data_IF_115394905844
#
_entry.id   IF_115394905844
#
_cell.length_a   1.000
_cell.length_b   1.000
_cell.length_c   1.000
_cell.angle_alpha   90.00
_cell.angle_beta   90.00
_cell.angle_gamma   90.00
#
_symmetry.space_group_name_H-M   'P 1'
#
loop_
_entity.id
_entity.type
_entity.pdbx_description
1 polymer ?
#
# COMPACT_ATOMS: atom_id res chain seq x y z
N UNK A 1 25.25 -12.08 4.14
CA UNK A 1 24.44 -10.84 3.73
C UNK A 1 23.89 -10.39 5.27
N UNK A 2 23.72 -8.73 4.35
CA UNK A 2 23.09 -8.15 5.76
C UNK A 2 21.43 -7.95 5.65
N UNK A 3 20.87 -7.92 6.77
CA UNK A 3 19.15 -8.07 6.82
C UNK A 3 19.27 -6.80 7.11
N UNK A 4 18.29 -6.49 5.97
CA UNK A 4 17.81 -4.58 6.33
C UNK A 4 16.56 -4.72 6.92
N UNK A 5 16.52 -3.93 7.90
CA UNK A 5 15.20 -3.31 8.40
C UNK A 5 14.37 -2.94 7.42
N UNK A 6 13.29 -3.18 7.29
CA UNK A 6 11.69 -2.49 6.65
C UNK A 6 10.98 -2.14 7.61
N UNK A 7 10.32 -1.14 7.34
CA UNK A 7 9.12 -0.31 8.32
C UNK A 7 8.20 -1.62 8.98
N UNK A 8 8.28 -2.11 8.37
CA UNK A 8 7.33 -3.60 8.72
C UNK A 8 8.29 -4.72 10.02
N UNK A 9 9.30 -4.35 9.42
CA UNK A 9 10.12 -5.73 10.68
C UNK A 9 10.16 -4.59 12.18
N UNK A 10 10.60 -2.57 11.91
CA UNK A 10 10.65 -1.73 12.54
C UNK A 10 9.49 -2.17 13.72
N UNK A 11 8.60 -1.61 13.18
CA UNK A 11 6.56 -1.63 13.40
C UNK A 11 6.49 -3.27 13.97
N UNK A 12 7.07 -4.22 13.99
CA UNK A 12 6.78 -5.46 14.47
C UNK A 12 7.69 -5.78 15.66
N UNK A 13 9.15 -5.46 15.76
CA UNK A 13 9.68 -5.15 17.38
C UNK A 13 9.34 -3.92 18.30
N UNK A 14 8.65 -2.78 17.49
CA UNK A 14 8.20 -1.89 18.42
C UNK A 14 7.25 -2.55 19.05
N UNK A 15 5.91 -2.95 18.34
CA UNK A 15 4.53 -3.74 18.74
C UNK A 15 4.59 -4.68 19.96
N UNK A 16 6.36 -5.22 19.85
CA UNK A 16 6.22 -6.27 20.76
C UNK A 16 6.61 -5.60 22.36
N UNK A 17 7.37 -4.59 22.29
CA UNK A 17 8.03 -3.79 23.44
C UNK A 17 7.08 -2.83 24.16
N UNK A 18 6.10 -1.83 23.12
CA UNK A 18 4.99 -0.93 23.06
C UNK A 18 3.66 -1.43 22.70
N UNK A 19 2.94 -2.95 23.09
CA UNK A 19 1.80 -2.99 22.24
C UNK A 19 0.84 -2.03 22.35
N UNK A 20 0.57 -1.45 23.40
CA UNK A 20 -0.49 -0.28 23.75
C UNK A 20 -0.25 1.13 23.46
N UNK A 21 1.11 1.33 23.05
CA UNK A 21 1.43 2.86 22.70
C UNK A 21 0.77 3.45 21.59
N UNK A 22 0.28 4.63 21.21
CA UNK A 22 -0.44 4.99 19.97
C UNK A 22 0.97 4.99 19.19
N UNK A 23 0.39 4.34 17.72
CA UNK A 23 1.56 4.50 16.72
C UNK A 23 0.76 5.30 15.48
N UNK A 24 -0.78 5.37 15.65
CA UNK A 24 -1.39 5.96 14.63
C UNK A 24 -2.39 7.04 14.74
N UNK A 25 -2.88 7.93 14.80
CA UNK A 25 -3.81 9.02 14.87
C UNK A 25 -5.31 8.88 14.01
N UNK A 26 -5.99 8.09 13.88
CA UNK A 26 -7.11 7.72 12.95
C UNK A 26 -8.01 9.32 13.03
N UNK A 27 -8.29 9.88 12.12
CA UNK A 27 -9.32 10.71 11.46
C UNK A 27 -10.67 10.52 11.94
N UNK A 28 -11.39 10.53 12.40
CA UNK A 28 -12.75 10.31 12.17
C UNK A 28 -13.75 11.55 11.70
N UNK A 29 -14.84 11.18 10.46
CA UNK A 29 -15.54 12.57 10.06
C UNK A 29 -16.64 12.51 11.21
N UNK A 30 -17.09 13.45 11.77
CA UNK A 30 -18.37 13.64 12.79
C UNK A 30 -18.67 15.03 12.28
N UNK A 31 -20.06 15.31 12.76
CA UNK A 31 -21.00 16.32 12.61
C UNK A 31 -20.51 17.24 13.28
N UNK A 32 -19.82 17.07 14.67
CA UNK A 32 -19.30 18.21 15.01
C UNK A 32 -17.66 18.50 14.60
N UNK A 33 -17.24 18.57 13.99
CA UNK A 33 -15.77 18.32 13.45
C UNK A 33 -15.09 17.09 13.48
N UNK A 34 -13.48 17.05 13.20
CA UNK A 34 -13.06 16.20 13.14
C UNK A 34 -12.77 15.37 14.62
N UNK A 35 -12.72 14.13 14.64
CA UNK A 35 -12.81 13.43 15.91
C UNK A 35 -11.25 12.55 15.58
N UNK A 36 -10.72 12.17 16.71
CA UNK A 36 -9.04 11.24 16.51
C UNK A 36 -9.22 10.63 17.35
N UNK A 37 -9.02 8.98 17.19
CA UNK A 37 -8.85 7.97 18.03
C UNK A 37 -7.18 7.19 17.65
N UNK A 38 -7.02 6.71 18.93
CA UNK A 38 -5.77 6.18 18.99
C UNK A 38 -5.68 4.94 18.04
N UNK A 39 -4.64 4.65 16.81
CA UNK A 39 -4.77 3.37 17.04
C UNK A 39 -3.28 2.45 17.32
N UNK A 40 -3.21 1.71 18.54
CA UNK A 40 -2.05 0.94 19.10
C UNK A 40 -0.93 0.29 17.99
N UNK A 41 0.04 0.39 18.16
CA UNK A 41 1.20 -0.44 17.35
C UNK A 41 0.90 -1.83 17.34
N UNK A 42 0.17 -2.33 18.39
CA UNK A 42 -0.32 -4.00 18.27
C UNK A 42 -1.72 -3.36 16.92
N UNK A 43 -2.71 -2.83 17.32
CA UNK A 43 -3.57 -2.47 16.75
C UNK A 43 -3.12 -2.63 14.93
N UNK A 44 -2.46 -1.76 14.97
CA UNK A 44 -1.63 -1.53 13.40
C UNK A 44 -1.11 -2.54 12.77
N UNK A 45 -0.30 -3.29 13.81
CA UNK A 45 0.21 -4.56 13.17
C UNK A 45 -0.91 -5.46 12.41
N UNK A 46 -1.84 -5.87 13.73
CA UNK A 46 -2.80 -6.24 13.47
C UNK A 46 -3.82 -6.25 12.37
N UNK A 47 -4.21 -4.88 11.84
CA UNK A 47 -5.01 -4.47 10.83
C UNK A 47 -3.94 -4.41 9.36
N UNK A 48 -2.89 -4.80 9.43
CA UNK A 48 -2.05 -4.47 8.34
C UNK A 48 -1.70 -6.01 7.95
N UNK A 49 -1.86 -6.95 8.94
CA UNK A 49 -1.80 -8.47 8.38
C UNK A 49 -3.03 -8.93 7.70
N UNK A 50 -4.47 -8.46 8.47
CA UNK A 50 -5.92 -8.53 7.95
C UNK A 50 -5.76 -8.31 6.65
N UNK A 51 -5.31 -6.81 6.18
CA UNK A 51 -5.11 -6.11 4.89
C UNK A 51 -4.25 -6.78 3.88
N UNK A 52 -3.14 -7.32 4.54
CA UNK A 52 -2.41 -8.08 3.56
C UNK A 52 -2.77 -9.44 3.17
N UNK A 53 -3.70 -10.18 3.92
CA UNK A 53 -4.15 -11.58 3.60
C UNK A 53 -5.66 -10.83 2.61
N UNK A 54 -6.24 -9.91 2.80
CA UNK A 54 -7.35 -9.48 2.54
C UNK A 54 -6.85 -9.10 0.62
N UNK A 55 -5.44 -8.73 0.44
CA UNK A 55 -5.13 -8.53 -0.69
C UNK A 55 -4.47 -9.74 -1.69
N UNK A 56 -3.67 -10.66 -0.64
CA UNK A 56 -3.26 -11.87 -1.28
C UNK A 56 -4.34 -12.89 -2.04
N UNK A 57 -5.45 -12.61 -1.55
CA UNK A 57 -6.95 -13.39 -1.51
C UNK A 57 -7.66 -12.62 -3.10
N UNK A 58 -7.84 -11.64 -2.98
CA UNK A 58 -8.10 -10.75 -4.05
C UNK A 58 -7.57 -10.64 -5.06
N UNK A 59 -6.02 -10.89 -4.63
CA UNK A 59 -4.92 -11.34 -6.15
C UNK A 59 -4.78 -12.33 -7.02
N UNK A 60 -5.00 -13.38 -5.92
CA UNK A 60 -4.79 -15.23 -6.16
C UNK A 60 -5.61 -15.45 -7.49
N UNK A 61 -7.14 -14.97 -7.77
CA UNK A 61 -7.94 -15.44 -8.82
C UNK A 61 -7.38 -15.23 -9.86
N UNK A 62 -6.29 -13.89 -10.02
CA UNK A 62 -5.94 -13.04 -11.00
C UNK A 62 -4.56 -13.29 -11.85
N UNK A 63 -4.04 -14.66 -10.88
CA UNK A 63 -2.59 -14.72 -11.34
C UNK A 63 -1.51 -13.85 -11.13
N UNK A 64 -1.90 -13.48 -10.35
CA UNK A 64 -0.73 -11.79 -10.35
C UNK A 64 0.38 -12.53 -9.42
N UNK A 65 1.48 -12.68 -9.87
CA UNK A 65 2.40 -13.21 -8.48
C UNK A 65 3.07 -12.17 -7.55
N UNK A 66 3.14 -13.04 -6.39
CA UNK A 66 4.47 -12.06 -5.53
C UNK A 66 5.74 -11.38 -5.95
N UNK A 67 6.15 -10.24 -5.31
CA UNK A 67 6.76 -9.60 -6.25
C UNK A 67 6.50 -8.72 -7.16
N UNK A 68 5.54 -9.02 -7.82
CA UNK A 68 5.28 -8.13 -8.96
C UNK A 68 4.70 -6.73 -8.12
N UNK A 69 4.76 -6.02 -9.31
CA UNK A 69 4.68 -3.87 -8.70
C UNK A 69 3.04 -4.11 -8.98
N UNK A 70 2.55 -3.34 -8.25
CA UNK A 70 1.11 -2.63 -7.65
C UNK A 70 0.60 -1.48 -7.47
N UNK A 71 0.50 -1.12 -8.54
CA UNK A 71 -0.21 0.39 -8.39
C UNK A 71 -0.72 0.56 -7.13
N UNK A 72 -1.11 2.01 -6.27
CA UNK A 72 -1.39 2.22 -5.11
C UNK A 72 -1.83 4.03 -5.69
N UNK A 73 -3.45 4.07 -5.87
CA UNK A 73 -3.48 5.60 -6.24
C UNK A 73 -4.90 5.78 -4.83
N UNK A 74 -4.82 6.38 -4.35
CA UNK A 74 -5.32 6.56 -2.72
C UNK A 74 -5.08 8.10 -2.64
N UNK A 75 -6.01 8.44 -1.72
CA UNK A 75 -6.22 9.72 -1.35
C UNK A 75 -4.84 10.03 -0.27
N UNK A 76 -4.86 9.11 0.22
CA UNK A 76 -3.66 9.15 1.48
C UNK A 76 -3.51 9.62 2.13
N UNK A 77 -4.93 10.08 2.96
CA UNK A 77 -5.26 10.92 4.05
C UNK A 77 -5.92 10.17 5.20
N UNK A 78 -5.88 9.10 5.24
CA UNK A 78 -6.93 8.04 5.94
C UNK A 78 -6.33 7.16 6.46
N UNK A 79 -6.50 6.58 7.71
CA UNK A 79 -5.79 5.38 7.80
C UNK A 79 -5.65 4.07 7.13
N UNK A 80 -7.24 4.09 6.77
CA UNK A 80 -7.31 2.75 5.41
C UNK A 80 -6.30 3.02 4.51
N UNK A 81 -5.82 3.98 4.29
CA UNK A 81 -5.11 4.34 2.69
C UNK A 81 -3.78 3.90 3.63
N UNK A 82 -2.67 3.94 4.46
CA UNK A 82 -1.77 3.92 4.80
C UNK A 82 -2.20 1.73 5.09
N UNK A 83 -3.39 1.62 5.74
CA UNK A 83 -3.59 -0.18 5.74
C UNK A 83 -3.49 -0.67 3.88
N UNK A 84 -3.75 -0.01 3.02
CA UNK A 84 -3.35 -0.63 2.07
C UNK A 84 -2.44 -0.56 1.52
N UNK A 85 -1.64 -0.11 1.34
CA UNK A 85 -0.03 0.67 1.15
C UNK A 85 0.78 -0.62 2.07
N UNK A 86 0.59 -0.56 3.04
CA UNK A 86 1.83 -1.37 3.81
C UNK A 86 1.08 -2.58 3.27
N UNK A 87 -0.28 -3.06 3.71
CA UNK A 87 -1.10 -4.48 3.64
C UNK A 87 0.00 -4.90 2.44
N UNK A 88 -0.57 -4.06 0.86
CA UNK A 88 0.21 -4.48 -0.38
C UNK A 88 1.76 -5.15 -0.02
N UNK A 89 2.53 -4.13 0.28
CA UNK A 89 3.79 -4.84 0.67
C UNK A 89 3.86 -5.74 1.46
N UNK A 90 3.43 -5.84 2.62
CA UNK A 90 2.91 -7.26 3.62
C UNK A 90 2.63 -8.48 3.08
N UNK A 91 1.94 -8.28 1.76
CA UNK A 91 1.49 -9.45 1.38
C UNK A 91 2.65 -9.81 -0.13
N UNK A 92 3.42 -9.70 -0.10
CA UNK A 92 4.79 -9.46 -0.84
C UNK A 92 4.94 -8.93 -2.33
N UNK A 93 3.98 -8.01 -2.37
CA UNK A 93 4.11 -7.25 -4.26
C UNK A 93 4.74 -5.59 -3.23
N UNK A 94 5.28 -5.00 -4.18
CA UNK A 94 6.20 -3.71 -4.33
C UNK A 94 5.11 -2.96 -4.50
N UNK A 95 4.87 -1.75 -3.58
CA UNK A 95 3.74 -0.92 -3.83
C UNK A 95 4.41 0.36 -4.74
N UNK A 96 3.73 0.85 -5.80
CA UNK A 96 3.80 2.12 -6.87
C UNK A 96 2.82 2.79 -6.22
N UNK A 97 3.23 4.15 -5.13
CA UNK A 97 2.38 5.22 -5.08
C UNK A 97 2.31 6.18 -5.75
N UNK A 98 0.95 6.28 -6.30
CA UNK A 98 0.28 7.02 -7.12
C UNK A 98 -0.48 8.40 -7.11
N UNK A 99 0.02 9.55 -6.59
CA UNK A 99 -0.40 10.92 -6.02
C UNK A 99 -2.20 11.15 -6.59
N UNK A 100 -2.97 11.24 -6.48
CA UNK A 100 -4.68 11.57 -6.05
C UNK A 100 -4.37 12.64 -7.09
N UNK A 101 -3.54 13.82 -6.48
CA UNK A 101 -3.57 15.09 -7.21
C UNK A 101 -2.95 15.10 -9.45
N UNK A 102 -2.41 13.74 -9.41
CA UNK A 102 -2.71 13.17 -10.89
C UNK A 102 -3.87 13.19 -11.13
N UNK A 103 -4.71 13.98 -12.00
CA UNK A 103 -5.97 14.21 -12.33
C UNK A 103 -6.21 13.51 -13.51
N UNK A 104 -5.11 13.20 -14.28
CA UNK A 104 -5.32 12.60 -15.54
C UNK A 104 -5.11 11.27 -15.26
N UNK A 105 -6.10 10.63 -15.80
CA UNK A 105 -5.56 9.09 -15.84
C UNK A 105 -4.85 8.54 -16.57
N UNK A 106 -4.71 9.16 -17.88
CA UNK A 106 -3.14 8.68 -19.11
C UNK A 106 -1.73 8.65 -18.69
N UNK A 107 -1.39 10.18 -17.03
CA UNK A 107 -0.49 10.12 -16.82
C UNK A 107 -0.08 9.23 -15.64
N UNK A 108 -1.62 8.44 -15.41
CA UNK A 108 -1.52 7.40 -14.39
C UNK A 108 -1.31 5.95 -14.90
N UNK A 109 -1.86 5.27 -16.52
CA UNK A 109 -1.87 4.60 -16.62
C UNK A 109 -0.06 4.59 -17.72
N UNK A 110 0.65 5.76 -17.80
CA UNK A 110 1.59 5.75 -18.31
C UNK A 110 2.75 5.45 -17.24
N UNK A 111 2.75 6.14 -15.84
CA UNK A 111 3.68 5.62 -15.03
C UNK A 111 3.40 4.04 -14.57
N UNK A 112 2.04 3.38 -14.11
CA UNK A 112 1.67 2.18 -13.98
C UNK A 112 2.26 1.01 -15.03
N UNK A 113 2.47 1.28 -16.70
CA UNK A 113 2.96 0.89 -17.78
C UNK A 113 5.06 0.89 -17.99
N UNK A 114 4.93 2.29 -17.14
CA UNK A 114 6.58 2.45 -17.13
C UNK A 114 7.25 1.56 -15.61
N UNK A 115 6.48 1.02 -14.52
CA UNK A 115 6.78 0.46 -13.81
C UNK A 115 6.31 -1.31 -13.97
N UNK A 116 5.84 -1.34 -15.08
CA UNK A 116 5.47 -3.04 -15.02
C UNK A 116 4.64 -3.02 -13.74
N UNK A 117 3.13 -2.53 -13.56
CA UNK A 117 2.03 -2.78 -12.64
C UNK A 117 1.74 -3.99 -13.54
N UNK A 118 1.68 -4.45 -12.21
CA UNK A 118 0.78 -6.27 -12.73
C UNK A 118 -0.99 -5.94 -12.21
N UNK A 119 -1.35 -4.78 -11.62
CA UNK A 119 -2.78 -4.41 -11.22
C UNK A 119 -3.10 -2.43 -10.17
N UNK A 120 -3.51 -2.56 -10.19
CA UNK A 120 -3.78 -0.93 -9.58
C UNK A 120 -5.06 -1.22 -8.36
N UNK A 121 -4.29 -0.81 -7.23
CA UNK A 121 -5.54 -0.31 -6.63
C UNK A 121 -6.02 1.15 -5.82
N UNK A 122 -7.29 0.93 -6.01
CA UNK A 122 -7.40 2.53 -6.13
C UNK A 122 -8.74 3.18 -5.49
N UNK A 123 -9.06 4.41 -5.35
CA UNK A 123 -9.88 5.23 -4.35
C UNK A 123 -10.99 5.23 -5.07
N UNK A 124 -12.32 4.70 -4.74
CA UNK A 124 -13.90 4.58 -5.34
C UNK A 124 -13.81 5.58 -6.28
N UNK A 125 -14.00 6.42 -6.05
CA UNK A 125 -14.07 7.81 -6.73
C UNK A 125 -13.35 8.21 -8.28
N UNK A 126 -12.53 6.63 -8.18
CA UNK A 126 -11.64 6.88 -9.45
C UNK A 126 -12.16 5.60 -10.28
N UNK A 127 -13.02 4.85 -9.52
CA UNK A 127 -13.78 3.53 -10.46
C UNK A 127 -14.44 4.12 -12.40
N UNK A 128 -14.66 5.22 -12.29
CA UNK A 128 -15.31 5.62 -13.42
C UNK A 128 -14.62 5.86 -14.96
N UNK A 129 -13.40 5.98 -14.61
CA UNK A 129 -12.34 6.94 -14.98
C UNK A 129 -11.53 5.74 -15.31
N UNK A 130 -11.60 4.58 -14.83
CA UNK A 130 -10.60 3.67 -15.04
C UNK A 130 -11.54 2.12 -15.73
N UNK A 131 -12.31 2.46 -16.21
CA UNK A 131 -13.29 1.54 -16.97
C UNK A 131 -12.37 0.96 -18.23
N UNK A 132 -11.51 1.75 -18.68
CA UNK A 132 -10.65 1.41 -19.80
C UNK A 132 -9.33 0.97 -19.55
N UNK A 133 -9.12 0.47 -18.03
CA UNK A 133 -7.63 0.12 -17.30
C UNK A 133 -7.72 -1.07 -18.52
N UNK A 134 -6.03 -1.26 -19.09
CA UNK A 134 -5.45 -2.53 -19.80
C UNK A 134 -4.76 -3.31 -18.51
N UNK A 135 -5.04 -3.13 -16.93
CA UNK A 135 -4.55 -3.71 -16.49
C UNK A 135 -5.52 -4.33 -15.37
N UNK A 136 -6.02 -5.24 -14.06
CA UNK A 136 -6.68 -5.49 -13.72
C UNK A 136 -6.98 -4.35 -12.56
N UNK A 137 -7.91 -3.62 -12.02
CA UNK A 137 -8.26 -2.67 -11.07
C UNK A 137 -8.82 -2.95 -9.82
N UNK A 138 -8.92 -2.87 -8.21
CA UNK A 138 -9.10 -3.22 -7.24
C UNK A 138 -9.75 -1.85 -6.74
N UNK A 139 -10.89 -2.04 -6.25
CA UNK A 139 -11.42 -0.50 -5.49
C UNK A 139 -10.84 -0.76 -4.11
N UNK A 140 -10.24 0.22 -3.61
CA UNK A 140 -9.88 -0.10 -1.97
C UNK A 140 -11.20 0.79 -1.11
N UNK A 141 -11.66 -0.56 -0.63
CA UNK A 141 -13.25 -0.65 -0.21
C UNK A 141 -13.01 -1.13 1.10
N UNK A 142 -13.26 -0.02 2.43
CA UNK A 142 -13.65 -0.30 3.36
C UNK A 142 -13.37 -1.49 4.39
N UNK A 143 -12.34 -1.84 4.59
CA UNK A 143 -11.70 -2.54 4.82
C UNK A 143 -11.67 -3.19 6.16
N UNK A 144 -12.34 -2.44 7.06
CA UNK A 144 -11.84 -1.89 8.41
C UNK A 144 -13.52 -2.62 8.59
N UNK A 145 -14.44 -2.41 8.02
CA UNK A 145 -15.95 -2.75 8.36
C UNK A 145 -15.98 -4.26 7.59
N UNK A 146 -15.23 -4.93 7.04
CA UNK A 146 -15.39 -6.07 6.70
C UNK A 146 -14.64 -7.20 7.98
N UNK A 147 -14.96 -7.64 8.39
CA UNK A 147 -14.31 -8.45 9.49
C UNK A 147 -14.41 -9.78 9.05
N UNK A 148 -13.25 -10.52 8.15
CA UNK A 148 -13.58 -11.63 7.93
C UNK A 148 -12.82 -12.55 8.94
N UNK A 149 -13.86 -13.88 9.07
CA UNK A 149 -13.55 -15.01 10.54
C UNK A 149 -12.27 -15.88 10.26
N UNK A 150 -11.56 -15.77 9.31
CA UNK A 150 -10.53 -16.99 8.78
C UNK A 150 -9.61 -15.90 7.76
N UNK A 151 -8.54 -15.40 8.07
CA UNK A 151 -7.68 -14.58 7.30
C UNK A 151 -6.74 -15.59 6.39
N UNK A 152 -6.54 -15.35 5.35
CA UNK A 152 -5.70 -16.27 4.08
C UNK A 152 -4.45 -16.48 4.86
N UNK A 153 -3.51 -17.13 5.10
CA UNK A 153 -1.67 -16.96 5.32
C UNK A 153 -0.89 -16.00 4.24
N UNK A 154 -0.82 -15.58 5.00
CA UNK A 154 0.11 -14.36 4.30
C UNK A 154 1.72 -15.08 5.11
N UNK A 155 2.64 -15.26 3.99
CA UNK A 155 3.83 -15.93 3.96
C UNK A 155 4.70 -15.14 5.07
N UNK A 156 6.05 -15.88 5.35
CA UNK A 156 6.61 -14.81 6.38
C UNK A 156 6.54 -13.02 6.08
N UNK A 157 7.38 -12.29 7.39
CA UNK A 157 7.91 -10.88 6.47
C UNK A 157 8.22 -10.74 5.68
N UNK A 158 8.56 -10.13 4.01
CA UNK A 158 9.11 -9.92 2.98
C UNK A 158 10.33 -9.73 3.98
N UNK A 159 11.81 -10.25 3.77
CA UNK A 159 12.61 -10.29 4.25
C UNK A 159 14.21 -9.53 2.91
N UNK A 160 14.69 -8.18 3.16
CA UNK A 160 15.07 -7.86 2.28
C UNK A 160 16.76 -8.31 2.51
N UNK A 161 17.31 -9.23 1.79
CA UNK A 161 18.63 -9.53 1.89
C UNK A 161 19.96 -8.73 0.69
N UNK A 162 19.28 -8.07 0.03
CA UNK A 162 19.91 -7.38 -0.79
C UNK A 162 19.58 -5.41 -0.31
N UNK A 163 20.75 -4.93 -0.51
CA UNK A 163 20.24 -3.65 -0.38
C UNK A 163 19.41 -2.87 -1.57
N UNK A 164 19.68 -3.48 -2.86
CA UNK A 164 18.73 -2.75 -4.69
C UNK A 164 17.51 -3.51 -4.68
N UNK A 165 17.18 -4.52 -3.54
CA UNK A 165 15.79 -5.02 -3.68
C UNK A 165 14.94 -3.86 -3.21
N UNK A 166 13.52 -3.38 -4.12
CA UNK A 166 12.80 -2.61 -4.39
C UNK A 166 11.57 -2.77 -3.70
N UNK A 167 11.58 -1.73 -1.98
CA UNK A 167 10.40 -1.46 -1.22
C UNK A 167 8.91 -0.95 -1.29
N UNK A 168 9.78 0.69 -2.55
CA UNK A 168 8.34 1.32 -2.57
C UNK A 168 8.83 1.88 -4.08
N UNK A 169 8.04 2.53 -4.86
CA UNK A 169 8.07 2.90 -6.45
C UNK A 169 7.06 4.62 -6.11
N UNK A 170 8.34 5.47 -5.99
CA UNK A 170 7.77 7.06 -6.14
C UNK A 170 7.81 7.49 -7.66
N UNK A 171 7.26 8.68 -7.23
CA UNK A 171 7.52 9.83 -8.56
C UNK A 171 7.85 11.12 -8.69
N UNK A 172 8.65 11.59 -9.29
CA UNK A 172 9.12 13.03 -9.58
C UNK A 172 7.82 13.76 -10.77
N UNK A 173 7.90 15.08 -10.44
CA UNK A 173 6.76 15.68 -11.14
C UNK A 173 7.07 15.24 -12.40
N UNK A 174 8.63 15.27 -12.92
CA UNK A 174 8.78 15.23 -14.26
C UNK A 174 8.84 16.56 -14.80
N UNK A 175 9.26 17.99 -14.01
CA UNK A 175 9.09 19.36 -14.86
C UNK A 175 9.82 19.59 -15.92
N UNK A 176 11.25 18.98 -16.29
CA UNK A 176 12.35 18.81 -17.14
C UNK A 176 12.18 17.65 -18.08
N UNK A 177 11.20 16.66 -17.83
CA UNK A 177 11.04 16.02 -19.28
C UNK A 177 9.41 15.83 -19.50
N UNK A 178 8.24 16.56 -18.96
CA UNK A 178 7.08 16.75 -19.15
C UNK A 178 6.20 15.54 -18.74
N UNK A 179 7.14 14.61 -18.70
CA UNK A 179 6.72 13.28 -17.86
C UNK A 179 6.80 12.77 -16.01
N UNK A 180 6.14 12.48 -15.41
CA UNK A 180 6.26 11.66 -14.14
C UNK A 180 7.68 10.92 -14.20
N UNK A 181 8.83 10.58 -13.64
CA UNK A 181 9.59 9.68 -13.34
C UNK A 181 9.56 9.02 -12.27
N UNK A 182 9.99 7.33 -12.28
CA UNK A 182 9.87 6.58 -11.03
C UNK A 182 11.07 6.66 -10.55
N UNK A 183 10.87 6.59 -9.14
CA UNK A 183 11.63 6.72 -8.11
C UNK A 183 12.01 5.45 -6.94
N UNK A 184 12.84 4.64 -7.63
CA UNK A 184 12.11 3.44 -6.73
C UNK A 184 13.09 3.60 -5.27
N UNK A 185 12.27 3.21 -3.91
CA UNK A 185 13.09 3.46 -2.87
C UNK A 185 13.62 1.72 -2.56
N UNK A 186 14.79 1.98 -2.01
CA UNK A 186 15.32 0.38 -2.07
C UNK A 186 15.76 0.03 -0.65
N UNK A 187 16.26 -1.22 -0.51
CA UNK A 187 15.96 -1.78 1.04
C UNK A 187 17.84 -1.05 1.72
N UNK A 188 18.14 -0.43 0.97
CA UNK A 188 19.51 0.74 1.71
C UNK A 188 19.41 1.91 1.53
N UNK A 189 18.18 2.27 1.20
CA UNK A 189 17.79 4.01 1.81
C UNK A 189 17.18 4.25 2.57
N UNK A 190 16.41 3.13 3.62
CA UNK A 190 15.56 2.73 4.28
C UNK A 190 16.42 2.24 5.74
#
# INVERSE_FOLDING_TARGET
>A
MADFSTPLTALRATAKTQLYATAVKQKHNATTGPRYSDVSYHQFENDIEATASYWKKTFLPHDISEQSVIGVWLKGTSYEDLLHIWGVFRAGYTAQLILLRMTDPSVAHEVLTAAGAAALVHDPYLASVLQDSTIPTFSANGLLSKSESKLTLVGPLPKMMDGDQILMIYHTSGSTSGAPKLVPITARWM
#
